data_IF_362252971341
#
_entry.id   IF_362252971341
#
_cell.length_a   1.000
_cell.length_b   1.000
_cell.length_c   1.000
_cell.angle_alpha   90.00
_cell.angle_beta   90.00
_cell.angle_gamma   90.00
#
_symmetry.space_group_name_H-M   'P 1'
#
loop_
_entity.id
_entity.type
_entity.pdbx_description
1 polymer ?
#
# COMPACT_ATOMS: atom_id res chain seq x y z
N UNK A 1 17.36 14.64 12.55
CA UNK A 1 18.37 13.74 11.80
C UNK A 1 17.64 12.61 11.72
N UNK A 2 17.09 12.26 13.03
CA UNK A 2 16.05 10.35 12.80
C UNK A 2 14.65 11.07 12.90
N UNK A 3 14.48 11.54 13.91
CA UNK A 3 12.82 12.12 13.49
C UNK A 3 12.38 12.53 12.00
N UNK A 4 13.28 13.30 11.45
CA UNK A 4 12.82 13.99 10.27
C UNK A 4 12.94 12.74 8.77
N UNK A 5 13.20 11.51 9.11
CA UNK A 5 12.95 10.09 8.36
C UNK A 5 11.93 9.52 8.79
N UNK A 6 11.84 9.57 10.28
CA UNK A 6 10.53 8.50 10.82
C UNK A 6 9.13 9.64 10.38
N UNK A 7 9.32 11.15 10.12
CA UNK A 7 8.28 12.05 9.68
C UNK A 7 7.74 11.78 7.67
N UNK A 8 8.84 12.03 6.98
CA UNK A 8 8.98 11.82 5.50
C UNK A 8 8.35 10.76 5.17
N UNK A 9 8.26 9.56 6.53
CA UNK A 9 8.41 8.29 5.47
C UNK A 9 7.02 7.75 5.89
N UNK A 10 6.53 8.35 7.59
CA UNK A 10 5.23 8.38 7.86
C UNK A 10 4.41 9.04 6.95
N UNK A 11 4.72 10.18 6.36
CA UNK A 11 3.57 11.36 5.47
C UNK A 11 3.44 10.37 4.07
N UNK A 12 4.82 10.00 3.51
CA UNK A 12 4.84 9.18 2.45
C UNK A 12 3.67 8.14 2.71
N UNK A 13 3.60 6.93 3.71
CA UNK A 13 2.50 6.09 4.26
C UNK A 13 0.87 6.55 4.68
N UNK A 14 0.91 8.03 4.65
CA UNK A 14 -0.55 8.09 4.95
C UNK A 14 -1.19 8.72 3.55
N UNK A 15 -0.08 9.29 2.68
CA UNK A 15 -0.47 9.59 1.45
C UNK A 15 -0.67 8.66 0.51
N UNK A 16 0.25 7.59 0.73
CA UNK A 16 0.08 6.26 0.17
C UNK A 16 -1.23 5.88 1.03
N UNK A 17 -1.98 5.82 1.60
CA UNK A 17 -2.91 5.35 1.92
C UNK A 17 -4.00 6.49 1.84
N UNK A 18 -3.85 7.19 1.03
CA UNK A 18 -4.92 8.50 0.65
C UNK A 18 -5.24 9.16 1.59
N UNK A 19 -4.60 9.46 2.35
CA UNK A 19 -5.04 10.48 3.70
C UNK A 19 -4.87 11.78 2.77
N UNK A 20 -5.56 12.97 2.86
CA UNK A 20 -5.84 13.82 2.45
C UNK A 20 -4.41 15.01 3.21
N UNK A 21 -3.81 15.91 2.68
CA UNK A 21 -2.69 17.08 3.00
C UNK A 21 -3.30 17.46 4.48
N UNK A 22 -4.32 17.98 4.82
CA UNK A 22 -4.67 18.55 5.81
C UNK A 22 -4.78 17.35 7.13
N UNK A 23 -5.31 16.45 6.79
CA UNK A 23 -5.09 14.79 8.06
C UNK A 23 -3.39 14.42 8.14
N UNK A 24 -2.88 14.25 7.11
CA UNK A 24 -1.49 14.38 7.08
C UNK A 24 -0.58 15.23 7.93
N UNK A 25 -1.11 16.53 7.81
CA UNK A 25 -0.23 17.47 8.93
C UNK A 25 -0.71 17.49 9.94
N UNK A 26 -1.78 17.06 10.36
CA UNK A 26 -2.47 16.98 11.82
C UNK A 26 -1.92 16.16 12.26
N UNK A 27 -1.63 14.91 11.80
CA UNK A 27 -1.10 13.97 12.23
C UNK A 27 0.39 13.84 12.27
N UNK A 28 1.24 14.45 11.76
CA UNK A 28 2.13 14.63 11.92
C UNK A 28 2.47 16.25 13.31
N UNK A 29 2.24 16.70 12.79
CA UNK A 29 2.02 17.78 14.01
C UNK A 29 1.75 17.25 15.43
N UNK A 30 1.07 16.29 15.80
CA UNK A 30 0.80 15.38 17.04
C UNK A 30 1.78 14.66 17.00
N UNK A 31 2.32 14.19 16.33
CA UNK A 31 3.75 13.36 16.48
C UNK A 31 5.20 14.11 16.80
N UNK A 32 4.68 15.55 16.11
CA UNK A 32 6.12 16.37 16.16
C UNK A 32 5.90 16.74 17.91
N UNK A 33 4.83 17.25 18.23
CA UNK A 33 4.72 17.45 19.77
C UNK A 33 4.85 16.80 20.40
N UNK A 34 4.24 15.13 20.35
CA UNK A 34 4.72 14.12 21.67
C UNK A 34 5.96 13.93 21.99
N UNK A 35 6.87 13.85 20.65
CA UNK A 35 8.55 14.09 20.64
C UNK A 35 9.07 14.68 21.05
N UNK A 36 8.87 16.11 21.33
CA UNK A 36 9.14 17.47 21.53
C UNK A 36 9.03 17.18 23.76
N UNK A 37 7.78 16.82 23.56
CA UNK A 37 7.04 16.69 25.34
C UNK A 37 8.17 15.33 25.51
N UNK A 38 7.89 14.13 25.27
CA UNK A 38 8.76 13.25 25.69
C UNK A 38 9.96 12.72 25.70
N UNK A 39 11.32 13.34 24.91
CA UNK A 39 12.17 13.37 24.50
C UNK A 39 12.57 11.76 23.91
N UNK A 40 11.01 10.84 23.92
CA UNK A 40 11.13 10.21 22.80
C UNK A 40 11.66 9.62 21.70
N UNK A 41 12.15 8.61 21.44
CA UNK A 41 12.76 8.41 19.88
C UNK A 41 11.21 7.50 19.32
N UNK A 42 10.84 8.21 18.13
CA UNK A 42 9.48 8.27 17.47
C UNK A 42 9.48 6.48 17.08
N UNK A 43 10.42 5.80 16.81
CA UNK A 43 10.09 4.53 16.97
C UNK A 43 9.85 3.63 18.08
N UNK A 44 10.12 4.36 19.49
CA UNK A 44 9.69 3.61 20.95
C UNK A 44 8.36 4.13 21.05
N UNK A 45 7.87 5.50 20.60
CA UNK A 45 6.81 5.92 21.15
C UNK A 45 5.59 5.40 20.01
N UNK A 46 6.24 5.38 18.56
CA UNK A 46 4.97 5.47 18.15
C UNK A 46 5.37 3.75 17.23
N UNK A 47 6.43 2.98 17.17
CA UNK A 47 6.50 1.68 16.34
C UNK A 47 7.00 2.56 15.24
N UNK A 48 6.80 1.56 13.86
CA UNK A 48 7.30 1.68 12.56
C UNK A 48 6.41 2.51 12.11
N UNK A 49 6.82 3.33 11.09
CA UNK A 49 5.96 4.63 10.78
C UNK A 49 4.61 3.97 9.73
N UNK A 50 5.02 2.63 8.54
CA UNK A 50 3.63 2.06 8.88
C UNK A 50 2.65 1.56 8.94
N UNK A 51 2.99 1.10 10.39
CA UNK A 51 2.32 0.12 11.16
C UNK A 51 1.00 1.41 12.26
N UNK A 52 2.04 2.60 12.50
CA UNK A 52 0.99 3.20 12.69
C UNK A 52 0.22 4.19 11.59
N UNK A 53 1.14 4.29 10.56
CA UNK A 53 -0.03 4.86 9.49
C UNK A 53 -1.28 4.13 9.26
N UNK A 54 -0.75 3.32 9.11
CA UNK A 54 -2.27 2.14 8.81
C UNK A 54 -3.14 1.83 10.00
N UNK A 55 -2.90 2.19 11.14
CA UNK A 55 -3.82 2.40 12.32
C UNK A 55 -4.23 3.67 12.71
N UNK A 56 -3.95 4.82 11.72
CA UNK A 56 -4.29 6.04 11.70
C UNK A 56 -5.68 6.12 10.57
N UNK A 57 -5.33 4.98 9.46
CA UNK A 57 -6.15 5.23 8.33
C UNK A 57 -7.25 4.56 8.91
N UNK A 58 -6.93 3.56 9.43
CA UNK A 58 -8.25 2.75 9.93
C UNK A 58 -9.02 3.34 10.68
N UNK A 59 -8.75 4.23 11.51
CA UNK A 59 -9.20 4.78 12.67
C UNK A 59 -10.05 5.92 11.98
N UNK A 60 -9.39 6.87 10.60
CA UNK A 60 -9.70 7.79 10.17
C UNK A 60 -11.35 7.12 8.96
N UNK A 61 -11.21 6.37 8.85
CA UNK A 61 -11.89 5.64 7.98
C UNK A 61 -13.31 4.81 8.44
N UNK A 62 -13.19 4.56 9.67
CA UNK A 62 -13.92 4.11 11.01
C UNK A 62 -15.40 5.20 11.30
N UNK A 63 -14.54 6.48 11.34
CA UNK A 63 -14.91 7.50 12.01
C UNK A 63 -15.85 8.80 10.72
N UNK A 64 -15.37 8.55 9.63
CA UNK A 64 -15.64 9.43 8.22
C UNK A 64 -16.50 8.81 7.34
N UNK A 65 -16.70 7.51 7.93
CA UNK A 65 -17.14 6.60 6.64
C UNK A 65 -16.87 6.51 4.75
N UNK A 66 -15.59 6.41 5.35
CA UNK A 66 -14.91 6.81 3.85
C UNK A 66 -15.23 5.67 2.79
N UNK A 67 -14.84 5.65 1.19
CA UNK A 67 -15.17 5.46 -0.13
C UNK A 67 -14.24 4.20 -0.15
N UNK A 68 -12.91 4.32 0.67
CA UNK A 68 -12.05 3.36 0.48
C UNK A 68 -11.57 2.79 1.58
N UNK A 69 -11.22 1.55 1.53
CA UNK A 69 -10.66 0.81 2.59
C UNK A 69 -8.90 0.58 2.18
N UNK A 70 -8.08 0.88 3.08
CA UNK A 70 -6.81 0.73 2.38
C UNK A 70 -5.90 -0.79 3.78
N UNK A 71 -5.12 -1.57 2.83
CA UNK A 71 -4.70 -2.86 4.10
C UNK A 71 -3.61 -2.59 3.80
N UNK A 72 -2.21 -3.13 4.45
CA UNK A 72 -0.99 -3.86 4.68
C UNK A 72 -0.89 -5.21 4.31
N UNK A 73 -0.79 -6.14 3.33
CA UNK A 73 -0.21 -7.53 3.81
C UNK A 73 0.56 -7.83 3.88
N UNK A 74 1.58 -8.36 5.52
CA UNK A 74 2.66 -8.77 5.10
C UNK A 74 2.89 -10.01 4.36
N UNK A 75 3.74 -9.85 3.73
CA UNK A 75 4.71 -10.97 2.70
C UNK A 75 6.17 -11.27 2.58
N UNK A 76 6.33 -12.19 2.29
CA UNK A 76 7.68 -12.48 2.00
C UNK A 76 7.68 -12.59 0.25
N UNK A 77 8.68 -12.50 -1.09
CA UNK A 77 9.08 -12.59 -2.05
C UNK A 77 8.60 -14.62 -2.14
N UNK A 78 8.62 -14.88 -1.21
CA UNK A 78 7.85 -16.61 -1.29
C UNK A 78 6.94 -16.96 -1.53
N UNK A 79 5.81 -16.44 -0.90
CA UNK A 79 4.55 -16.02 -0.67
C UNK A 79 3.32 -15.17 -1.13
N UNK A 80 3.88 -13.82 -1.31
CA UNK A 80 3.19 -13.08 -1.69
C UNK A 80 2.52 -13.11 -2.87
N UNK A 81 2.78 -13.94 -3.83
CA UNK A 81 2.07 -13.72 -5.11
C UNK A 81 0.81 -14.79 -4.79
N UNK A 82 1.12 -15.57 -3.81
CA UNK A 82 -0.28 -16.13 -2.79
C UNK A 82 -1.35 -15.54 -2.47
N UNK A 83 -0.63 -14.53 -1.91
CA UNK A 83 -1.56 -13.52 -0.78
C UNK A 83 -1.82 -12.51 -2.21
N UNK A 84 -1.41 -12.22 -2.99
CA UNK A 84 -1.90 -11.52 -4.18
C UNK A 84 -2.96 -11.57 -4.70
N UNK A 85 -3.25 -13.07 -5.21
CA UNK A 85 -4.40 -13.88 -5.56
C UNK A 85 -5.19 -13.85 -4.78
N UNK A 86 -5.46 -13.82 -3.59
CA UNK A 86 -6.85 -14.34 -3.09
C UNK A 86 -7.03 -12.49 -2.60
N UNK A 87 -6.49 -11.68 -2.12
CA UNK A 87 -6.09 -10.50 -2.38
C UNK A 87 -7.39 -9.82 -3.72
N UNK A 88 -6.71 -10.33 -4.30
CA UNK A 88 -6.94 -9.41 -5.58
C UNK A 88 -8.39 -10.49 -5.86
N UNK A 89 -8.80 -11.61 -5.93
CA UNK A 89 -10.59 -12.11 -5.26
C UNK A 89 -11.05 -11.64 -4.60
N UNK A 90 -10.72 -11.01 -3.55
CA UNK A 90 -11.07 -10.34 -2.62
C UNK A 90 -11.44 -8.75 -3.01
N UNK A 91 -11.12 -8.69 -4.25
CA UNK A 91 -11.12 -7.04 -4.64
C UNK A 91 -10.29 -5.84 -4.18
N UNK A 92 -9.21 -6.33 -3.53
CA UNK A 92 -8.20 -5.49 -3.24
C UNK A 92 -7.24 -5.63 -4.49
N UNK A 93 -6.95 -4.07 -4.81
CA UNK A 93 -5.98 -3.60 -5.43
C UNK A 93 -4.64 -3.67 -4.82
N UNK A 94 -3.32 -3.90 -5.81
CA UNK A 94 -2.12 -3.49 -5.24
C UNK A 94 -2.13 -1.83 -5.77
N UNK A 95 -1.72 -1.48 -4.88
CA UNK A 95 -1.27 0.19 -5.12
C UNK A 95 0.54 0.25 -5.30
N UNK A 96 1.13 -0.26 -4.33
CA UNK A 96 2.81 -0.33 -4.41
C UNK A 96 3.24 -1.84 -3.30
N UNK A 97 4.80 -1.89 -3.46
CA UNK A 97 5.14 -2.90 -2.35
C UNK A 97 6.43 -2.33 -2.09
N UNK A 98 7.02 -2.47 -0.64
CA UNK A 98 7.95 -2.82 -0.04
C UNK A 98 8.50 -3.60 0.31
N UNK A 99 9.77 -3.92 1.55
CA UNK A 99 10.16 -4.87 2.00
C UNK A 99 9.37 -5.35 3.00
N UNK A 100 8.53 -6.26 2.61
CA UNK A 100 8.01 -7.40 3.10
C UNK A 100 6.63 -6.86 3.76
N UNK A 101 5.91 -5.98 2.90
CA UNK A 101 5.17 -5.80 2.97
C UNK A 101 3.92 -4.90 1.45
N UNK A 102 2.67 -5.45 1.17
CA UNK A 102 2.32 -5.49 -0.37
C UNK A 102 0.84 -3.97 0.22
N UNK A 103 0.65 -3.14 -0.57
CA UNK A 103 -0.01 -1.64 0.08
C UNK A 103 -1.11 -2.26 -0.86
N UNK A 104 -2.33 -2.53 -0.17
CA UNK A 104 -3.31 -2.69 -1.05
C UNK A 104 -4.79 -1.56 -0.68
N UNK A 105 -5.94 -0.99 -1.70
CA UNK A 105 -6.30 -0.50 -1.77
C UNK A 105 -7.71 -1.07 -2.07
N UNK A 106 -9.34 -1.09 -1.15
CA UNK A 106 -10.81 -1.74 -1.96
C UNK A 106 -11.71 -0.68 -1.71
N UNK A 107 -12.65 -0.48 -2.89
CA UNK A 107 -14.10 0.56 -2.47
C UNK A 107 -14.40 -0.47 -0.91
N UNK A 108 -15.28 0.34 -0.45
CA UNK A 108 -16.02 0.13 1.53
C UNK A 108 -17.41 -0.66 0.44
N UNK A 109 -17.65 -0.53 -0.48
CA UNK A 109 -19.00 -1.06 -1.15
C UNK A 109 -18.31 -1.94 -2.21
N UNK A 110 -18.89 -3.33 -1.79
CA UNK A 110 -17.93 -4.46 -2.44
C UNK A 110 -18.32 -4.87 -3.89
N UNK A 111 -19.38 -4.26 -3.99
CA UNK A 111 -20.37 -3.98 -5.49
C UNK A 111 -19.57 -3.13 -6.68
N UNK A 112 -18.82 -2.13 -6.10
CA UNK A 112 -17.93 -1.24 -6.61
C UNK A 112 -16.44 -2.49 -7.02
N UNK A 113 -15.95 -3.05 -5.80
CA UNK A 113 -14.82 -3.65 -5.80
C UNK A 113 -14.60 -4.55 -6.99
N UNK A 114 -13.37 -4.19 -8.25
CA UNK A 114 -13.22 -4.69 -9.38
C UNK A 114 -12.13 -6.02 -8.83
N UNK A 115 -12.23 -7.16 -9.04
CA UNK A 115 -11.60 -8.27 -9.00
C UNK A 115 -10.07 -7.57 -9.97
N UNK A 116 -8.80 -8.69 -9.41
CA UNK A 116 -7.60 -8.23 -10.32
C UNK A 116 -6.84 -9.78 -10.17
N UNK A 117 -5.84 -9.81 -11.10
CA UNK A 117 -4.88 -10.81 -11.47
C UNK A 117 -3.50 -9.81 -11.46
N UNK A 118 -2.61 -10.56 -10.49
CA UNK A 118 -0.95 -10.29 -10.78
C UNK A 118 -0.15 -11.19 -11.17
N UNK A 119 1.09 -10.77 -11.89
CA UNK A 119 2.13 -10.92 -12.19
C UNK A 119 2.99 -10.78 -11.89
N UNK A 120 3.80 -11.16 -11.53
CA UNK A 120 6.05 -11.21 -11.20
C UNK A 120 6.67 -11.44 -12.11
N UNK A 121 7.58 -10.16 -12.70
CA UNK A 121 8.14 -10.31 -13.30
C UNK A 121 9.78 -10.18 -12.24
N UNK A 122 10.96 -11.10 -13.09
CA UNK A 122 12.14 -10.79 -12.55
C UNK A 122 12.93 -10.44 -13.48
N UNK A 123 13.95 -9.38 -13.09
CA UNK A 123 15.27 -8.93 -13.92
C UNK A 123 15.36 -7.25 -13.31
N UNK A 124 16.82 -7.08 -13.86
CA UNK A 124 16.91 -5.90 -13.81
C UNK A 124 16.95 -4.61 -14.62
N UNK A 125 16.19 -5.08 -16.03
CA UNK A 125 16.43 -4.58 -17.03
C UNK A 125 14.55 -4.21 -16.88
N UNK A 126 13.85 -3.10 -15.43
CA UNK A 126 12.62 -3.44 -15.56
C UNK A 126 11.75 -2.15 -16.30
N UNK A 127 12.77 -1.48 -17.70
CA UNK A 127 11.84 -0.35 -19.11
C UNK A 127 11.79 -1.85 -19.53
N UNK A 128 12.56 -2.77 -20.22
CA UNK A 128 12.22 -3.51 -21.16
C UNK A 128 10.84 -4.66 -20.72
N UNK A 129 11.18 -5.19 -19.50
CA UNK A 129 10.18 -5.42 -18.81
C UNK A 129 8.52 -4.72 -18.84
N UNK A 130 8.72 -3.67 -18.85
CA UNK A 130 7.48 -3.12 -18.53
C UNK A 130 6.78 -3.00 -19.83
N UNK A 131 7.64 -2.60 -21.09
CA UNK A 131 7.60 -2.53 -22.19
C UNK A 131 6.91 -3.68 -22.58
N UNK A 132 6.85 -4.92 -22.77
CA UNK A 132 6.76 -6.16 -22.78
C UNK A 132 5.01 -6.07 -22.12
N UNK A 133 5.13 -6.43 -21.17
CA UNK A 133 4.10 -6.36 -20.17
C UNK A 133 2.60 -5.51 -20.54
N UNK A 134 3.24 -4.44 -20.79
CA UNK A 134 2.20 -3.32 -21.01
C UNK A 134 1.19 -3.31 -22.60
N UNK A 135 2.42 -4.54 -23.55
CA UNK A 135 2.03 -4.79 -24.98
C UNK A 135 0.77 -5.99 -24.57
N UNK A 136 1.23 -6.54 -23.49
CA UNK A 136 0.67 -7.85 -23.03
C UNK A 136 -0.86 -7.49 -22.04
N UNK A 137 -1.38 -6.03 -21.75
CA UNK A 137 -2.28 -5.24 -20.97
C UNK A 137 -1.73 -5.69 -19.82
N UNK A 138 -0.70 -5.52 -19.13
CA UNK A 138 -0.49 -5.70 -18.05
C UNK A 138 0.06 -4.33 -17.59
N UNK A 139 -0.73 -3.81 -16.15
CA UNK A 139 -0.34 -2.53 -16.08
C UNK A 139 0.57 -2.52 -14.56
N UNK A 140 1.90 -1.66 -14.52
CA UNK A 140 3.05 -1.93 -13.54
C UNK A 140 2.10 -1.21 -12.47
N UNK A 141 2.12 -1.81 -11.07
CA UNK A 141 1.86 -1.09 -9.85
C UNK A 141 2.37 -1.56 -8.32
N UNK A 142 4.02 -1.83 -8.99
CA UNK A 142 4.85 -2.32 -7.62
C UNK A 142 6.22 -2.75 -8.06
N UNK A 143 7.38 -2.40 -7.62
CA UNK A 143 8.60 -2.46 -7.84
C UNK A 143 10.00 -2.83 -6.41
N UNK A 144 10.20 -3.82 -6.56
CA UNK A 144 11.57 -3.85 -5.22
C UNK A 144 12.19 -4.44 -6.10
N UNK A 145 13.20 -4.03 -6.61
CA UNK A 145 13.97 -4.74 -7.68
C UNK A 145 15.03 -6.29 -7.25
N UNK A 146 14.87 -7.03 -7.03
CA UNK A 146 14.48 -7.58 -9.09
C UNK A 146 13.19 -7.59 -9.56
N UNK A 147 12.17 -7.89 -8.71
CA UNK A 147 11.06 -7.68 -8.10
C UNK A 147 9.92 -7.14 -9.21
N UNK A 148 9.11 -7.21 -10.47
CA UNK A 148 8.07 -6.13 -10.58
C UNK A 148 7.12 -6.77 -10.79
N UNK A 149 6.21 -5.72 -10.74
CA UNK A 149 4.98 -6.64 -9.93
C UNK A 149 3.67 -5.91 -11.15
N UNK A 150 2.68 -6.40 -12.03
CA UNK A 150 1.81 -6.20 -12.56
C UNK A 150 0.46 -6.63 -12.42
N UNK A 151 -0.17 -5.84 -12.54
CA UNK A 151 -2.01 -5.93 -12.44
C UNK A 151 -2.78 -6.07 -13.72
N UNK A 152 -4.13 -6.52 -13.53
CA UNK A 152 -4.96 -6.75 -14.59
C UNK A 152 -5.98 -6.54 -14.10
N UNK A 153 -7.06 -6.02 -14.32
CA UNK A 153 -8.68 -6.60 -14.48
C UNK A 153 -8.51 -8.12 -14.01
N UNK A 154 -8.82 -9.40 -13.09
CA UNK A 154 -9.85 -10.57 -13.42
C UNK A 154 -10.67 -11.04 -14.71
N UNK A 155 -10.43 -11.31 -15.87
CA UNK A 155 -11.46 -11.78 -16.56
C UNK A 155 -12.51 -12.24 -15.80
N UNK A 156 -13.78 -11.91 -16.61
CA UNK A 156 -15.24 -12.42 -15.82
C UNK A 156 -14.98 -13.89 -16.73
N UNK A 157 -15.09 -14.98 -15.43
CA UNK A 157 -15.82 -16.05 -16.03
C UNK A 157 -17.08 -15.76 -16.91
N UNK A 158 -16.84 -15.59 -18.24
CA UNK A 158 -18.16 -16.00 -19.15
C UNK A 158 -18.60 -17.22 -19.20
N UNK A 159 -19.46 -17.92 -17.87
CA UNK A 159 -20.01 -18.99 -17.90
C UNK A 159 -21.04 -19.18 -18.89
N UNK A 160 -20.62 -19.91 -20.30
CA UNK A 160 -21.56 -19.92 -21.12
C UNK A 160 -22.65 -21.14 -21.04
#
# INVERSE_FOLDING_TARGET
MMHDAYIEELSACLQRYGLESKQISEIVAEVESHIAESGESPLEAFGPPEAYAEERVMAHERTAGGKTQYRTFRATAFDEMGILREAGKAGWELLDVAALALYCQRPWDLKEARKWEYVRRVGLNRNAIIQEMMAEQWEPCGNWTPFHYFKRPLKGTIEL
#
